data_IF_785078005623
#
_entry.id   IF_785078005623
#
_cell.length_a   1.000
_cell.length_b   1.000
_cell.length_c   1.000
_cell.angle_alpha   90.00
_cell.angle_beta   90.00
_cell.angle_gamma   90.00
#
_symmetry.space_group_name_H-M   'P 1'
#
loop_
_entity.id
_entity.type
_entity.pdbx_description
1 polymer ?
#
# COMPACT_ATOMS: atom_id res chain seq x y z
N UNK A 1 -3.32 2.70 -17.86
CA UNK A 1 -3.59 4.14 -17.71
C UNK A 1 -2.98 4.64 -16.79
N UNK A 2 -2.17 5.82 -16.43
CA UNK A 2 -1.58 5.99 -15.12
C UNK A 2 -2.35 6.60 -14.43
N UNK A 3 -2.45 5.67 -13.22
CA UNK A 3 -3.28 6.46 -11.92
C UNK A 3 -3.33 7.74 -11.89
N UNK A 4 -4.56 8.36 -11.49
CA UNK A 4 -4.75 9.60 -10.51
C UNK A 4 -3.50 9.66 -9.66
N UNK A 5 -2.97 11.06 -9.08
CA UNK A 5 -1.96 11.03 -7.70
C UNK A 5 -2.85 11.65 -7.19
N UNK A 6 -2.32 11.32 -5.89
CA UNK A 6 -3.28 11.23 -4.51
C UNK A 6 -2.62 13.29 -4.27
N UNK A 7 -3.84 14.12 -4.18
CA UNK A 7 -3.69 15.26 -3.66
C UNK A 7 -2.58 15.65 -2.53
N UNK A 8 -1.94 14.71 -1.78
CA UNK A 8 -1.19 14.92 -0.32
C UNK A 8 -0.04 13.84 -1.23
N UNK A 9 0.90 15.19 -1.12
CA UNK A 9 2.98 14.29 -1.18
C UNK A 9 2.83 13.08 -0.60
N UNK A 10 2.72 12.89 0.36
CA UNK A 10 3.27 12.79 1.71
C UNK A 10 2.69 10.79 1.53
N UNK A 11 1.13 11.13 0.92
CA UNK A 11 0.54 9.81 0.39
C UNK A 11 1.17 9.25 -1.09
N UNK A 12 1.04 10.34 -1.83
CA UNK A 12 1.66 9.55 -3.30
C UNK A 12 3.02 9.32 -2.77
N UNK A 13 4.05 9.68 -2.04
CA UNK A 13 5.31 9.03 -1.56
C UNK A 13 5.46 7.93 -1.32
N UNK A 14 4.29 7.63 -0.27
CA UNK A 14 4.00 6.32 0.07
C UNK A 14 3.61 5.09 -0.84
N UNK A 15 2.57 5.44 -1.94
CA UNK A 15 2.23 5.12 -2.96
C UNK A 15 3.11 4.71 -4.46
N UNK A 16 4.02 5.40 -4.42
CA UNK A 16 5.32 5.21 -5.36
C UNK A 16 6.52 4.44 -4.33
N UNK A 17 6.28 4.10 -3.08
CA UNK A 17 6.93 3.11 -2.68
C UNK A 17 6.24 1.75 -2.54
N UNK A 18 4.97 1.83 -2.72
CA UNK A 18 4.21 0.76 -3.29
C UNK A 18 4.51 -0.09 -4.35
N UNK A 19 4.45 0.88 -5.51
CA UNK A 19 4.67 0.55 -6.53
C UNK A 19 5.93 -0.12 -6.93
N UNK A 20 7.43 1.05 -6.24
CA UNK A 20 8.35 0.28 -6.23
C UNK A 20 8.61 -1.18 -5.60
N UNK A 21 7.66 -1.58 -4.75
CA UNK A 21 8.30 -2.99 -4.18
C UNK A 21 6.85 -4.30 -4.80
N UNK A 22 6.53 -3.70 -5.79
CA UNK A 22 5.19 -4.55 -6.66
C UNK A 22 4.21 -4.74 -6.47
N UNK A 23 3.70 -3.77 -5.01
CA UNK A 23 2.61 -3.37 -5.10
C UNK A 23 1.46 -2.63 -6.01
N UNK A 24 0.59 -3.20 -6.02
CA UNK A 24 -0.47 -2.68 -6.96
C UNK A 24 -1.52 -1.62 -6.17
N UNK A 25 -1.44 -0.59 -7.12
CA UNK A 25 -2.13 0.93 -6.72
C UNK A 25 -3.29 0.47 -7.93
N UNK A 26 -4.97 0.47 -7.07
CA UNK A 26 -5.85 0.99 -7.78
C UNK A 26 -6.65 2.14 -7.28
N UNK A 27 -6.82 2.89 -8.04
CA UNK A 27 -7.53 4.33 -7.57
C UNK A 27 -9.09 4.02 -8.05
N UNK A 28 -9.86 4.35 -7.06
CA UNK A 28 -11.24 4.16 -7.16
C UNK A 28 -12.24 4.08 -5.81
N UNK A 29 -13.22 5.00 -5.97
CA UNK A 29 -14.43 5.07 -4.20
C UNK A 29 -14.47 5.94 -4.24
N UNK A 30 -15.95 6.15 -3.49
CA UNK A 30 -16.82 7.52 -2.81
C UNK A 30 -15.82 7.88 -1.82
N UNK A 31 -15.47 7.53 -1.16
CA UNK A 31 -14.87 7.89 0.16
C UNK A 31 -13.31 7.03 0.34
N UNK A 32 -13.07 6.40 -0.35
CA UNK A 32 -11.77 5.89 -0.28
C UNK A 32 -11.15 6.62 -1.47
N UNK A 33 -9.62 6.94 -1.74
CA UNK A 33 -8.88 7.47 -2.94
C UNK A 33 -9.04 6.19 -3.62
N UNK A 34 -8.21 5.07 -3.16
CA UNK A 34 -8.12 4.29 -3.73
C UNK A 34 -7.90 2.33 -2.83
N UNK A 35 -6.93 1.96 -3.41
CA UNK A 35 -6.45 0.65 -2.61
C UNK A 35 -4.97 0.28 -3.18
N UNK A 36 -4.32 -0.63 -2.00
CA UNK A 36 -3.23 -1.23 -2.33
C UNK A 36 -3.28 -2.58 -2.14
N UNK A 37 -2.88 -3.12 -3.17
CA UNK A 37 -3.05 -4.79 -3.47
C UNK A 37 -1.60 -5.62 -3.31
N UNK A 38 -1.60 -6.67 -2.45
CA UNK A 38 -0.05 -7.37 -2.21
C UNK A 38 0.47 -8.06 -3.02
N UNK A 39 1.38 -8.27 -4.22
CA UNK A 39 1.41 -8.84 -5.25
C UNK A 39 1.51 -10.40 -5.22
N UNK A 40 1.97 -10.65 -3.44
CA UNK A 40 1.71 -12.02 -3.39
C UNK A 40 0.61 -12.78 -3.28
N UNK A 41 -0.49 -12.16 -2.79
CA UNK A 41 -1.51 -12.56 -2.08
C UNK A 41 -1.59 -13.91 -1.24
N UNK A 42 -0.83 -13.92 -0.41
CA UNK A 42 -0.36 -15.15 0.50
C UNK A 42 -1.66 -14.60 1.90
N UNK A 43 -1.69 -15.79 2.36
CA UNK A 43 -2.73 -15.78 3.30
C UNK A 43 -2.41 -16.01 4.84
N UNK A 44 -1.12 -15.83 4.69
CA UNK A 44 -0.14 -15.71 5.74
C UNK A 44 0.32 -14.17 5.99
N UNK A 45 0.56 -13.45 4.81
CA UNK A 45 0.32 -12.07 4.97
C UNK A 45 -0.47 -11.13 5.72
N UNK A 46 -0.13 -10.70 6.72
CA UNK A 46 -0.25 -9.81 7.65
C UNK A 46 -1.69 -9.50 8.48
N UNK A 47 -2.72 -10.62 7.75
CA UNK A 47 -4.16 -10.42 8.23
C UNK A 47 -5.10 -11.57 7.73
N UNK A 48 -4.20 -13.10 7.52
CA UNK A 48 -4.92 -14.11 7.20
C UNK A 48 -5.70 -14.44 6.04
N UNK A 49 -6.25 -13.37 5.10
CA UNK A 49 -7.01 -13.63 4.08
C UNK A 49 -7.01 -12.50 3.41
N UNK A 50 -6.62 -11.16 2.95
CA UNK A 50 -5.49 -10.14 1.93
C UNK A 50 -4.94 -9.37 2.10
N UNK A 51 -3.55 -9.37 1.66
CA UNK A 51 -2.77 -7.96 2.07
C UNK A 51 -3.16 -6.78 1.20
N UNK A 52 -4.40 -6.08 1.87
CA UNK A 52 -5.10 -5.05 1.01
C UNK A 52 -5.21 -3.88 1.88
N UNK A 53 -4.54 -2.45 1.87
CA UNK A 53 -4.87 -1.24 1.87
C UNK A 53 -5.55 -0.10 1.40
N UNK A 54 -6.68 0.36 2.28
CA UNK A 54 -7.68 1.04 1.67
C UNK A 54 -6.72 2.60 2.06
N UNK A 55 -6.76 3.44 0.94
CA UNK A 55 -6.15 4.74 1.10
C UNK A 55 -7.30 5.74 1.41
N UNK A 56 -7.03 7.37 1.90
CA UNK A 56 -8.30 7.71 2.43
C UNK A 56 -7.78 8.90 1.54
N UNK A 57 -8.65 9.45 0.98
CA UNK A 57 -8.63 10.88 -0.19
C UNK A 57 -8.29 12.26 0.94
N UNK A 58 -9.12 11.93 2.42
CA UNK A 58 -9.26 13.18 3.49
C UNK A 58 -8.88 12.28 4.65
N UNK A 59 -7.24 12.34 4.92
CA UNK A 59 -6.81 11.40 6.27
C UNK A 59 -6.62 12.62 6.87
N UNK A 60 -6.95 12.63 8.41
CA UNK A 60 -6.81 13.97 9.21
C UNK A 60 -5.25 14.11 9.31
N UNK A 61 -4.47 13.14 9.30
CA UNK A 61 -2.88 13.41 9.09
C UNK A 61 -2.54 12.77 8.07
N UNK A 62 -2.25 13.50 6.73
CA UNK A 62 -1.64 12.48 5.54
C UNK A 62 -0.22 12.05 5.67
N UNK A 63 0.78 12.58 6.98
CA UNK A 63 1.97 11.69 7.03
C UNK A 63 1.67 10.51 7.83
N UNK A 64 1.08 10.59 8.96
CA UNK A 64 0.45 8.97 9.95
C UNK A 64 -0.12 8.36 8.43
N UNK A 65 -1.11 8.44 7.75
CA UNK A 65 -1.69 7.52 6.71
C UNK A 65 -0.61 7.19 5.89
N UNK A 66 0.90 7.81 5.51
CA UNK A 66 1.32 7.46 4.58
C UNK A 66 2.42 6.50 5.24
N UNK A 67 2.92 7.00 6.79
CA UNK A 67 3.56 6.21 7.67
C UNK A 67 3.05 4.80 7.46
N UNK A 68 1.75 4.73 7.54
CA UNK A 68 0.92 3.48 8.23
C UNK A 68 0.63 2.87 6.56
N UNK A 69 0.84 3.25 5.53
CA UNK A 69 0.79 2.08 4.46
C UNK A 69 2.47 2.18 4.03
N UNK A 70 3.27 2.52 4.30
CA UNK A 70 4.67 2.14 4.16
C UNK A 70 4.91 0.57 5.39
N UNK A 71 4.49 1.16 6.43
CA UNK A 71 4.52 -0.06 7.01
C UNK A 71 3.74 -1.38 6.84
N UNK A 72 2.69 -0.62 6.37
CA UNK A 72 1.78 -2.10 5.61
C UNK A 72 2.93 -3.20 4.13
N UNK A 73 3.31 -2.14 3.79
CA UNK A 73 4.54 -2.77 2.72
C UNK A 73 5.93 -3.64 3.47
N UNK A 74 6.23 -2.92 4.52
CA UNK A 74 7.63 -3.27 5.17
C UNK A 74 7.09 -4.17 5.59
N UNK A 75 6.17 -4.58 6.33
CA UNK A 75 5.66 -5.59 7.31
C UNK A 75 4.87 -6.92 6.60
N UNK A 76 5.01 -6.67 5.04
CA UNK A 76 4.50 -8.22 4.41
C UNK A 76 5.22 -9.32 4.34
N UNK A 77 5.11 -10.29 5.25
CA UNK A 77 5.68 -11.58 5.40
C UNK A 77 6.11 -12.02 4.24
N UNK A 78 5.54 -12.10 3.27
CA UNK A 78 6.12 -13.07 1.96
C UNK A 78 7.42 -11.78 1.55
N UNK A 79 7.35 -10.83 1.68
CA UNK A 79 8.81 -10.17 1.54
C UNK A 79 10.08 -10.19 2.15
N UNK A 80 9.71 -10.65 3.40
CA UNK A 80 10.81 -10.79 4.48
C UNK A 80 11.31 -12.61 4.18
N UNK A 81 10.69 -13.29 3.15
CA UNK A 81 10.82 -14.40 2.74
C UNK A 81 12.04 -14.74 1.66
N UNK A 82 11.65 -13.70 0.79
CA UNK A 82 12.54 -13.09 -0.83
C UNK A 82 13.43 -12.89 -0.66
N UNK A 83 13.65 -11.89 0.79
CA UNK A 83 14.83 -11.23 0.65
C UNK A 83 15.96 -11.76 1.93
N UNK A 84 15.51 -13.43 2.28
CA UNK A 84 16.26 -14.15 2.95
C UNK A 84 16.50 -14.92 2.71
N UNK A 85 16.78 -15.32 1.03
CA UNK A 85 17.33 -16.14 0.02
C UNK A 85 18.34 -15.87 -0.96
N UNK A 86 19.05 -15.15 -0.41
CA UNK A 86 20.53 -14.63 -0.81
C UNK A 86 21.75 -14.58 0.34
#
# INVERSE_FOLDING_TARGET
>A
MPRKSHPKQEIEDALRYAESHGWRVEVGGSHAWGKIYCPYNDKQCRCGEFCIASIWSTPKNAGNHAKQIKRVIDNCRTRKKSDNEE
#
